data_IF_112284302491
#
_entry.id   IF_112284302491
#
_cell.length_a   1.000
_cell.length_b   1.000
_cell.length_c   1.000
_cell.angle_alpha   90.00
_cell.angle_beta   90.00
_cell.angle_gamma   90.00
#
_symmetry.space_group_name_H-M   'P 1'
#
loop_
_entity.id
_entity.type
_entity.pdbx_description
1 polymer ?
#
# COMPACT_ATOMS: atom_id res chain seq x y z
N UNK A 1 -57.57 26.14 28.38
CA UNK A 1 -57.42 26.99 27.30
C UNK A 1 -55.87 26.08 26.72
N UNK A 2 -55.78 25.21 25.92
CA UNK A 2 -55.98 25.06 24.36
C UNK A 2 -55.33 26.49 23.80
N UNK A 3 -54.13 25.97 23.15
CA UNK A 3 -54.01 25.80 21.68
C UNK A 3 -52.85 24.74 21.33
N UNK A 4 -53.01 23.72 20.39
CA UNK A 4 -51.90 23.34 19.87
C UNK A 4 -52.19 23.37 18.14
N UNK A 5 -50.77 24.21 18.30
CA UNK A 5 -50.55 24.67 16.60
C UNK A 5 -49.20 23.44 15.76
N UNK A 6 -49.72 22.21 15.05
CA UNK A 6 -48.82 21.92 14.02
C UNK A 6 -48.32 22.17 12.81
N UNK A 7 -46.95 22.31 12.95
CA UNK A 7 -46.85 22.90 11.37
C UNK A 7 -45.86 21.60 10.78
N UNK A 8 -46.50 21.19 9.87
CA UNK A 8 -45.78 19.92 9.12
C UNK A 8 -44.84 20.43 8.13
N UNK A 9 -43.74 19.63 7.87
CA UNK A 9 -42.61 20.42 6.89
C UNK A 9 -43.17 20.46 5.44
N UNK A 10 -43.40 21.64 4.72
CA UNK A 10 -43.60 21.58 3.17
C UNK A 10 -42.19 21.19 2.68
N UNK A 11 -42.23 19.41 2.32
CA UNK A 11 -41.79 19.13 1.37
C UNK A 11 -41.12 20.04 -0.38
N UNK A 12 -39.99 20.27 -0.05
CA UNK A 12 -39.16 20.96 -1.45
C UNK A 12 -38.79 19.61 -2.57
N UNK A 13 -39.79 19.47 -3.69
CA UNK A 13 -39.30 18.52 -4.31
C UNK A 13 -38.47 18.69 -5.28
N UNK A 14 -37.33 19.91 -5.41
CA UNK A 14 -36.38 19.86 -6.96
C UNK A 14 -34.93 20.14 -5.79
N UNK A 15 -34.71 19.06 -5.01
CA UNK A 15 -32.88 19.51 -4.63
C UNK A 15 -32.32 18.16 -5.51
N UNK A 16 -31.11 18.47 -6.57
CA UNK A 16 -30.26 17.23 -6.87
C UNK A 16 -29.44 16.40 -5.68
N UNK A 17 -29.78 15.34 -6.26
CA UNK A 17 -29.25 13.91 -5.35
C UNK A 17 -27.82 14.10 -5.05
N UNK A 18 -27.23 14.43 -3.43
CA UNK A 18 -26.22 14.07 -3.49
C UNK A 18 -25.81 12.66 -2.48
N UNK A 19 -24.86 12.38 -2.92
CA UNK A 19 -24.37 10.71 -2.33
C UNK A 19 -24.43 10.62 -1.38
N UNK A 20 -23.99 11.50 -0.28
CA UNK A 20 -23.83 11.63 0.98
C UNK A 20 -25.07 11.43 2.06
N UNK A 21 -26.61 11.73 1.71
CA UNK A 21 -27.58 11.76 2.55
C UNK A 21 -28.37 10.36 2.33
N UNK A 22 -28.02 9.81 1.76
CA UNK A 22 -28.93 8.27 1.63
C UNK A 22 -28.12 7.03 3.31
N UNK A 23 -27.34 7.63 4.33
CA UNK A 23 -26.83 7.38 5.00
C UNK A 23 -27.91 7.52 6.14
N UNK A 24 -28.61 8.57 6.11
CA UNK A 24 -29.28 9.60 7.40
C UNK A 24 -30.78 9.12 7.19
N UNK A 25 -31.21 7.99 6.48
CA UNK A 25 -32.54 7.09 6.20
C UNK A 25 -32.68 5.82 6.72
N UNK A 26 -31.76 5.64 7.70
CA UNK A 26 -32.13 4.17 8.34
C UNK A 26 -32.75 4.22 9.00
N UNK A 27 -34.31 4.10 8.95
CA UNK A 27 -35.74 4.15 10.19
C UNK A 27 -35.07 3.70 11.46
N UNK A 28 -35.17 4.08 12.21
CA UNK A 28 -35.09 4.11 13.76
C UNK A 28 -36.24 2.86 13.69
N UNK A 29 -35.91 1.66 13.84
CA UNK A 29 -36.79 0.19 14.55
C UNK A 29 -38.07 0.90 15.15
N UNK A 30 -39.46 1.03 14.74
CA UNK A 30 -40.53 1.46 15.34
C UNK A 30 -41.05 -0.24 16.32
N UNK A 31 -41.19 0.25 17.72
CA UNK A 31 -40.66 -0.33 18.07
C UNK A 31 -42.13 -1.52 18.61
N UNK A 32 -43.12 -1.67 17.75
CA UNK A 32 -44.64 -2.06 17.91
C UNK A 32 -45.01 -2.99 16.05
N UNK A 33 -44.44 -3.29 15.58
CA UNK A 33 -44.91 -4.39 15.14
C UNK A 33 -45.44 -6.11 15.55
N UNK A 34 -46.74 -6.25 15.57
CA UNK A 34 -47.02 -7.34 16.14
C UNK A 34 -46.40 -8.40 15.40
N UNK A 35 -45.99 -9.42 15.64
CA UNK A 35 -45.62 -10.88 15.42
C UNK A 35 -46.38 -10.91 14.64
N UNK A 36 -46.50 -11.24 13.41
CA UNK A 36 -46.83 -11.50 12.37
C UNK A 36 -45.81 -12.69 12.23
N UNK A 37 -46.01 -14.07 12.44
CA UNK A 37 -45.31 -15.10 12.20
C UNK A 37 -44.76 -15.45 10.55
N UNK A 38 -43.11 -14.96 10.05
CA UNK A 38 -42.50 -14.87 8.96
C UNK A 38 -42.36 -16.07 8.83
N UNK A 39 -42.50 -16.84 7.64
CA UNK A 39 -42.07 -18.17 7.08
C UNK A 39 -40.94 -18.26 7.68
N UNK A 40 -40.22 -19.44 8.00
CA UNK A 40 -38.78 -20.07 8.77
C UNK A 40 -38.20 -19.98 7.49
N UNK A 41 -38.51 -19.85 5.99
CA UNK A 41 -37.74 -19.75 5.10
C UNK A 41 -36.56 -18.54 4.78
N UNK A 42 -36.74 -17.47 5.24
CA UNK A 42 -36.06 -16.54 5.32
C UNK A 42 -34.43 -16.69 5.08
N UNK A 43 -34.29 -16.55 4.40
CA UNK A 43 -32.64 -16.48 3.82
C UNK A 43 -31.68 -16.46 4.98
N UNK A 44 -30.87 -18.30 4.66
CA UNK A 44 -29.43 -18.32 4.68
C UNK A 44 -28.71 -17.26 3.96
N UNK A 45 -28.96 -16.42 3.54
CA UNK A 45 -27.91 -14.88 3.46
C UNK A 45 -26.67 -15.17 4.13
N UNK A 46 -26.11 -16.49 3.22
CA UNK A 46 -24.46 -16.31 4.03
C UNK A 46 -23.80 -15.17 4.20
N UNK A 47 -23.71 -14.87 5.16
CA UNK A 47 -22.64 -13.41 5.28
C UNK A 47 -21.38 -14.50 5.25
N UNK A 48 -20.69 -14.09 4.03
CA UNK A 48 -19.43 -13.96 3.93
C UNK A 48 -18.59 -13.96 4.66
N UNK A 49 -17.96 -15.07 5.72
CA UNK A 49 -17.24 -14.62 6.72
C UNK A 49 -16.00 -13.55 6.32
N UNK A 50 -15.42 -12.54 6.89
CA UNK A 50 -14.75 -11.83 6.27
C UNK A 50 -13.16 -12.49 6.39
N UNK A 51 -12.54 -12.46 5.15
CA UNK A 51 -11.17 -13.20 5.38
C UNK A 51 -10.49 -13.30 6.49
N UNK A 52 -9.99 -14.25 6.86
CA UNK A 52 -8.78 -14.37 8.37
C UNK A 52 -7.47 -14.14 8.06
N UNK A 53 -7.24 -14.12 6.45
CA UNK A 53 -5.56 -14.41 6.01
C UNK A 53 -5.54 -13.79 4.78
N UNK A 54 -4.40 -13.47 4.20
CA UNK A 54 -3.90 -12.57 3.01
C UNK A 54 -4.38 -13.59 1.92
N UNK A 55 -4.59 -13.46 0.56
CA UNK A 55 -4.65 -14.16 -0.13
C UNK A 55 -3.00 -14.70 -0.76
N UNK A 56 -2.67 -16.06 -1.03
CA UNK A 56 -1.39 -16.60 -1.13
C UNK A 56 -0.67 -15.69 -2.16
N UNK A 57 -1.48 -15.28 -3.27
CA UNK A 57 -0.54 -14.44 -3.93
C UNK A 57 -0.52 -13.05 -3.45
N UNK A 58 -0.87 -12.49 -2.67
CA UNK A 58 -0.27 -11.39 -1.70
C UNK A 58 0.73 -11.19 -1.10
N UNK A 59 0.76 -12.51 -0.38
CA UNK A 59 1.92 -13.01 0.85
C UNK A 59 3.11 -13.37 0.09
N UNK A 60 3.08 -14.23 -1.30
CA UNK A 60 3.80 -14.01 -2.33
C UNK A 60 4.88 -12.85 -2.33
N UNK A 61 3.98 -12.32 -3.49
CA UNK A 61 4.48 -11.09 -3.61
C UNK A 61 4.86 -9.58 -2.34
N UNK A 62 5.04 -10.08 -1.46
CA UNK A 62 5.41 -9.55 -0.10
C UNK A 62 6.40 -9.61 0.27
N UNK A 63 6.70 -10.94 0.29
CA UNK A 63 7.88 -11.51 0.87
C UNK A 63 9.02 -11.61 -0.59
N UNK A 64 8.31 -11.55 -1.83
CA UNK A 64 9.29 -11.70 -3.34
C UNK A 64 10.18 -9.89 -3.12
N UNK A 65 9.28 -8.66 -3.27
CA UNK A 65 9.22 -7.77 -3.09
C UNK A 65 10.33 -7.70 -1.90
N UNK A 66 9.74 -8.07 -0.68
CA UNK A 66 10.86 -7.96 0.38
C UNK A 66 12.20 -8.14 0.26
N UNK A 67 12.49 -9.46 0.17
CA UNK A 67 13.80 -9.99 -0.59
C UNK A 67 14.70 -8.79 -1.78
N UNK A 68 13.78 -8.84 -2.71
CA UNK A 68 14.08 -7.92 -3.72
C UNK A 68 14.98 -6.72 -3.32
N UNK A 69 14.32 -5.59 -2.50
CA UNK A 69 14.55 -4.68 -1.51
C UNK A 69 15.60 -4.72 -0.95
N UNK A 70 15.72 -5.91 -0.14
CA UNK A 70 17.37 -6.01 0.86
C UNK A 70 18.33 -6.45 -0.18
N UNK A 71 17.84 -7.13 -1.27
CA UNK A 71 18.95 -7.46 -2.17
C UNK A 71 19.64 -5.74 -2.92
N UNK A 72 18.53 -5.66 -3.11
CA UNK A 72 19.02 -4.40 -4.05
C UNK A 72 19.67 -2.98 -3.15
N UNK A 73 18.74 -2.89 -2.15
CA UNK A 73 19.55 -2.09 -1.14
C UNK A 73 20.86 -2.42 -0.81
N UNK A 74 21.08 -3.65 -0.61
CA UNK A 74 22.61 -4.39 -0.24
C UNK A 74 23.54 -3.91 -1.60
N UNK A 75 23.10 -4.32 -2.69
CA UNK A 75 23.73 -3.93 -3.57
C UNK A 75 24.04 -2.22 -3.83
N UNK A 76 22.80 -1.56 -3.34
CA UNK A 76 23.50 0.15 -3.72
C UNK A 76 24.46 0.25 -2.53
N UNK A 77 24.79 -0.24 -1.50
CA UNK A 77 25.59 -0.26 -0.30
C UNK A 77 26.55 -0.51 -0.77
N UNK A 78 26.73 -1.83 -1.42
CA UNK A 78 28.27 -2.19 -2.21
C UNK A 78 28.66 -1.35 -3.15
N UNK A 79 27.56 -0.98 -3.92
CA UNK A 79 28.39 -0.12 -5.08
C UNK A 79 29.12 0.99 -5.15
N UNK A 80 28.46 2.13 -3.73
CA UNK A 80 29.26 3.01 -2.84
C UNK A 80 30.52 2.04 -2.19
N UNK A 81 30.84 1.27 -2.40
CA UNK A 81 32.43 0.86 -1.42
C UNK A 81 33.00 0.67 -2.67
N UNK A 82 33.16 0.62 -3.53
CA UNK A 82 34.20 0.68 -4.71
C UNK A 82 34.25 2.23 -5.59
N UNK A 83 35.70 2.57 -5.99
CA UNK A 83 36.01 3.47 -6.58
C UNK A 83 34.95 3.45 -8.07
N UNK A 84 34.05 4.55 -8.66
CA UNK A 84 33.03 4.67 -9.58
C UNK A 84 33.84 4.06 -11.01
N UNK A 85 35.63 3.75 -11.22
CA UNK A 85 35.98 3.35 -12.43
C UNK A 85 36.92 2.15 -12.18
N UNK A 86 36.60 1.10 -10.95
CA UNK A 86 36.75 0.31 -10.58
C UNK A 86 36.01 -1.43 -11.59
N UNK A 87 36.77 -1.93 -12.52
CA UNK A 87 36.63 -3.08 -12.78
C UNK A 87 35.46 -3.95 -12.03
N UNK A 88 34.15 -3.97 -12.67
CA UNK A 88 33.09 -4.68 -12.14
C UNK A 88 32.00 -3.66 -11.05
N UNK A 89 32.32 -2.06 -11.48
CA UNK A 89 30.91 -1.21 -10.64
C UNK A 89 30.05 -1.45 -11.94
N UNK A 90 30.00 -1.23 -13.12
CA UNK A 90 29.24 -0.95 -13.76
C UNK A 90 28.48 -2.30 -13.83
N UNK A 91 28.91 -3.37 -14.03
CA UNK A 91 28.03 -4.84 -13.57
C UNK A 91 26.93 -5.14 -12.50
N UNK A 92 27.44 -4.24 -11.19
CA UNK A 92 26.96 -3.60 -10.11
C UNK A 92 25.55 -3.00 -10.36
N UNK A 93 25.78 -1.88 -10.33
CA UNK A 93 24.69 -0.91 -11.21
C UNK A 93 24.10 -1.26 -12.22
N UNK A 94 24.63 -2.36 -13.31
CA UNK A 94 23.19 -2.99 -14.09
C UNK A 94 21.89 -3.79 -13.59
N UNK A 95 23.05 -4.84 -12.17
CA UNK A 95 22.16 -5.49 -11.81
C UNK A 95 21.48 -4.66 -11.03
N UNK A 96 21.84 -3.57 -9.77
CA UNK A 96 20.70 -2.71 -9.47
C UNK A 96 19.69 -1.61 -10.21
N UNK A 97 20.06 -1.74 -10.90
CA UNK A 97 19.07 -0.94 -12.04
C UNK A 97 18.28 -1.75 -12.51
N UNK A 98 18.52 -3.24 -13.02
CA UNK A 98 17.77 -4.52 -13.10
C UNK A 98 16.25 -4.35 -12.32
N UNK A 99 16.95 -4.75 -10.80
CA UNK A 99 16.12 -4.86 -9.71
C UNK A 99 15.52 -3.76 -9.16
N UNK A 100 16.05 -3.05 -9.51
CA UNK A 100 15.09 -1.54 -8.89
C UNK A 100 13.74 -1.35 -10.04
N UNK A 101 14.00 -1.80 -10.97
CA UNK A 101 12.80 -1.47 -12.03
C UNK A 101 11.89 -2.84 -12.41
N UNK A 102 12.42 -4.51 -11.76
CA UNK A 102 11.74 -4.85 -11.23
C UNK A 102 10.83 -4.82 -9.98
N UNK A 103 11.44 -4.32 -8.83
CA UNK A 103 10.53 -3.88 -7.99
C UNK A 103 9.62 -3.07 -8.26
N UNK A 104 9.76 -1.98 -9.00
CA UNK A 104 8.55 -0.89 -9.35
C UNK A 104 7.93 -1.86 -10.49
N UNK A 105 7.82 -2.68 -11.48
CA UNK A 105 7.09 -3.62 -11.92
C UNK A 105 6.00 -4.23 -10.91
N UNK A 106 6.83 -4.94 -9.49
CA UNK A 106 5.62 -5.89 -8.56
C UNK A 106 5.11 -4.85 -7.83
N UNK A 107 5.83 -3.70 -7.42
CA UNK A 107 4.96 -3.20 -6.98
C UNK A 107 3.84 -2.12 -7.11
N UNK A 108 3.61 -1.74 -8.84
CA UNK A 108 3.09 -1.34 -9.18
C UNK A 108 1.97 -2.45 -9.17
N UNK A 109 2.05 -3.96 -9.78
CA UNK A 109 1.31 -4.93 -9.79
C UNK A 109 0.30 -4.88 -7.85
N UNK A 110 1.37 -4.32 -7.00
CA UNK A 110 0.88 -5.42 -5.67
C UNK A 110 0.05 -3.93 -5.28
N UNK A 111 0.12 -2.90 -6.01
CA UNK A 111 -0.74 -2.37 -5.31
C UNK A 111 -2.25 -2.25 -6.13
N UNK A 112 -2.63 -2.40 -7.25
CA UNK A 112 -3.48 -3.00 -8.21
C UNK A 112 -3.82 -4.63 -7.29
N UNK A 113 -3.02 -5.18 -7.18
CA UNK A 113 -3.59 -6.17 -6.27
C UNK A 113 -4.63 -5.72 -5.16
N UNK A 114 -3.78 -4.99 -4.51
CA UNK A 114 -4.49 -4.45 -3.27
C UNK A 114 -5.50 -3.64 -3.24
N UNK A 115 -5.86 -2.67 -5.00
CA UNK A 115 -7.31 -2.19 -4.87
C UNK A 115 -8.35 -3.06 -5.16
N UNK A 116 -7.98 -4.38 -5.69
CA UNK A 116 -8.74 -5.22 -5.85
C UNK A 116 -9.39 -6.43 -4.82
N UNK A 117 -8.54 -6.68 -3.66
CA UNK A 117 -8.83 -7.56 -2.95
C UNK A 117 -8.56 -7.01 -1.49
N UNK A 118 -9.39 -6.77 -0.62
CA UNK A 118 -9.81 -6.34 0.80
C UNK A 118 -8.96 -7.33 1.80
N UNK A 119 -7.97 -6.30 2.32
CA UNK A 119 -7.22 -6.84 3.56
C UNK A 119 -8.31 -7.37 4.44
N UNK A 120 -7.89 -8.68 5.49
CA UNK A 120 -7.74 -9.25 6.50
C UNK A 120 -8.57 -8.07 7.76
N UNK A 121 -9.63 -7.82 8.37
CA UNK A 121 -10.21 -7.39 9.37
C UNK A 121 -8.92 -7.03 10.46
N UNK A 122 -8.54 -6.24 10.57
CA UNK A 122 -7.60 -6.16 12.37
C UNK A 122 -8.74 -6.73 12.90
N UNK A 123 -7.45 -7.02 14.23
CA UNK A 123 -8.96 -7.31 15.70
C UNK A 123 -8.97 -6.22 16.21
N UNK A 124 -9.97 -6.29 16.85
CA UNK A 124 -10.85 -5.43 17.73
C UNK A 124 -10.13 -4.73 18.72
N UNK A 125 -8.94 -5.84 19.67
CA UNK A 125 -7.70 -5.46 20.37
C UNK A 125 -7.12 -4.23 20.28
N UNK A 126 -6.83 -4.34 18.84
CA UNK A 126 -5.46 -3.39 18.78
C UNK A 126 -5.95 -1.45 19.06
N UNK A 127 -5.55 -0.77 19.44
CA UNK A 127 -6.07 0.48 19.35
C UNK A 127 -5.92 1.00 18.64
N UNK A 128 -7.38 1.91 18.56
CA UNK A 128 -7.16 2.66 16.83
C UNK A 128 -6.14 3.51 16.01
N UNK A 129 -5.75 4.32 17.72
CA UNK A 129 -3.70 5.10 16.98
C UNK A 129 -3.15 3.88 16.48
N UNK A 130 -2.94 2.83 16.95
CA UNK A 130 -2.31 1.75 16.02
C UNK A 130 -2.80 1.42 14.71
N UNK A 131 -3.61 1.42 14.74
CA UNK A 131 -4.47 1.16 13.19
C UNK A 131 -4.09 2.34 12.30
N UNK A 132 -4.78 3.11 12.44
CA UNK A 132 -4.06 4.60 11.68
C UNK A 132 -2.79 4.60 11.64
N UNK A 133 -2.05 4.60 12.51
CA UNK A 133 -0.24 4.22 12.37
C UNK A 133 -0.02 3.59 11.15
N UNK A 134 -0.02 1.90 11.59
CA UNK A 134 -0.20 1.10 10.55
C UNK A 134 -0.53 1.41 9.20
N UNK A 135 -2.06 2.09 8.99
CA UNK A 135 -2.35 2.09 7.72
C UNK A 135 -1.76 3.18 7.29
N UNK A 136 -1.33 4.24 7.54
CA UNK A 136 -0.08 4.96 7.03
C UNK A 136 1.42 4.90 6.91
N UNK A 137 1.74 4.06 7.61
CA UNK A 137 3.41 3.49 7.37
C UNK A 137 3.30 2.41 6.02
N UNK A 138 1.93 1.93 5.76
CA UNK A 138 1.29 1.10 4.66
C UNK A 138 1.54 1.81 3.19
N UNK A 139 0.99 3.24 3.36
CA UNK A 139 0.68 3.92 2.46
C UNK A 139 2.13 4.87 1.82
N UNK A 140 2.64 5.40 3.41
CA UNK A 140 4.51 5.80 3.07
C UNK A 140 5.07 4.94 2.48
N UNK A 141 5.16 3.60 2.80
CA UNK A 141 5.81 2.40 2.16
C UNK A 141 5.67 2.18 0.90
N UNK A 142 4.40 1.96 0.55
CA UNK A 142 3.59 1.83 -0.75
C UNK A 142 4.36 2.90 -1.88
N UNK A 143 4.29 3.88 -1.20
CA UNK A 143 4.64 5.53 -2.13
C UNK A 143 6.28 5.16 -2.01
N UNK A 144 7.22 5.09 -1.43
CA UNK A 144 8.77 4.91 -1.44
C UNK A 144 9.09 3.87 -2.31
N UNK A 145 8.47 2.45 -2.13
CA UNK A 145 8.59 1.34 -3.17
C UNK A 145 8.03 1.80 -5.00
N UNK A 146 7.46 2.69 -4.76
CA UNK A 146 7.04 3.38 -6.41
C UNK A 146 8.60 4.57 -6.33
N UNK A 147 8.35 5.41 -5.83
CA UNK A 147 9.19 6.72 -6.04
C UNK A 147 10.54 6.94 -5.92
N UNK A 148 11.20 5.41 -5.26
CA UNK A 148 12.56 5.31 -5.14
C UNK A 148 13.21 4.71 -6.78
N UNK A 149 12.58 4.03 -7.25
CA UNK A 149 13.22 3.16 -7.98
C UNK A 149 12.51 3.95 -9.47
N UNK A 150 11.74 4.97 -9.46
CA UNK A 150 11.55 6.16 -10.01
C UNK A 150 12.18 7.11 -10.36
N UNK A 151 12.65 7.62 -9.23
CA UNK A 151 13.71 8.48 -9.23
C UNK A 151 15.56 8.54 -9.60
N UNK A 152 15.46 7.01 -9.25
CA UNK A 152 16.48 5.87 -9.99
C UNK A 152 16.94 5.91 -11.64
N UNK A 153 15.42 5.77 -12.40
CA UNK A 153 15.39 5.60 -13.48
C UNK A 153 15.42 6.67 -14.08
N UNK A 154 14.98 8.09 -13.67
CA UNK A 154 14.79 9.26 -13.78
C UNK A 154 16.10 9.74 -13.71
N UNK A 155 17.20 9.11 -12.73
CA UNK A 155 18.71 9.73 -12.67
C UNK A 155 19.37 8.93 -13.65
N UNK A 156 19.39 7.98 -13.95
CA UNK A 156 20.16 7.21 -15.35
C UNK A 156 19.95 7.91 -16.49
N UNK A 157 18.20 8.35 -16.99
CA UNK A 157 18.07 8.89 -18.15
C UNK A 157 18.15 9.99 -18.12
N UNK A 158 18.77 11.44 -17.24
CA UNK A 158 18.96 12.33 -16.99
C UNK A 158 20.64 12.46 -17.48
N UNK A 159 21.13 11.37 -16.91
CA UNK A 159 22.64 11.09 -17.02
C UNK A 159 23.05 11.00 -18.43
N UNK A 160 22.21 10.56 -19.24
CA UNK A 160 22.46 10.25 -20.67
C UNK A 160 22.52 8.56 -20.94
N UNK A 161 22.35 7.70 -19.55
CA UNK A 161 22.56 6.10 -19.66
C UNK A 161 20.90 5.69 -19.76
N UNK A 162 20.34 5.04 -20.41
CA UNK A 162 19.71 3.91 -20.68
C UNK A 162 19.42 2.56 -19.54
N UNK A 163 18.41 2.74 -19.50
CA UNK A 163 18.31 1.44 -18.06
C UNK A 163 18.44 0.24 -18.60
N UNK A 164 18.95 -0.97 -19.09
CA UNK A 164 18.66 -2.17 -19.40
C UNK A 164 18.25 -3.32 -18.41
N UNK A 165 16.80 -3.87 -19.16
CA UNK A 165 16.05 -4.62 -18.51
C UNK A 165 17.44 -6.28 -17.77
N UNK A 166 17.88 -6.87 -17.36
CA UNK A 166 18.87 -7.70 -17.25
C UNK A 166 18.66 -8.17 -19.25
N UNK A 167 19.73 -7.39 -19.85
CA UNK A 167 19.67 -7.56 -21.18
C UNK A 167 18.89 -8.17 -21.67
N UNK A 168 17.46 -7.73 -21.59
CA UNK A 168 16.63 -7.96 -22.32
C UNK A 168 16.09 -7.00 -23.38
N UNK A 169 16.60 -6.27 -23.20
CA UNK A 169 16.56 -4.50 -24.06
C UNK A 169 16.41 -3.55 -23.44
N UNK A 170 16.38 -1.95 -23.51
CA UNK A 170 16.38 -0.79 -22.68
C UNK A 170 14.91 -0.39 -22.50
N UNK A 171 14.68 0.06 -21.36
CA UNK A 171 13.40 0.02 -20.57
C UNK A 171 13.28 2.15 -21.52
N UNK A 172 12.22 2.35 -21.86
CA UNK A 172 11.73 3.18 -22.67
C UNK A 172 12.37 5.23 -22.16
N UNK A 173 13.24 5.50 -23.13
CA UNK A 173 13.82 6.49 -22.50
C UNK A 173 12.66 8.13 -22.80
N UNK A 174 12.40 8.33 -21.56
CA UNK A 174 11.58 9.51 -21.70
C UNK A 174 11.76 11.12 -21.85
N UNK A 175 13.21 11.26 -21.40
CA UNK A 175 13.99 12.31 -21.22
C UNK A 175 14.98 12.72 -21.69
N UNK A 176 15.75 13.65 -22.40
CA UNK A 176 17.05 13.59 -22.66
C UNK A 176 18.06 13.99 -21.52
N UNK A 177 19.31 14.28 -21.84
CA UNK A 177 20.12 14.39 -20.77
C UNK A 177 19.82 15.67 -20.25
N UNK A 178 19.77 16.16 -18.77
CA UNK A 178 19.64 16.99 -18.27
C UNK A 178 20.59 16.87 -16.69
N UNK A 179 21.65 18.15 -16.30
CA UNK A 179 22.90 17.61 -15.46
C UNK A 179 22.10 18.24 -13.98
N UNK A 180 21.08 19.69 -14.08
CA UNK A 180 20.46 19.83 -13.05
C UNK A 180 18.91 18.92 -12.88
N UNK A 181 18.30 17.92 -13.46
CA UNK A 181 17.68 16.79 -12.81
C UNK A 181 18.54 15.58 -12.36
N UNK A 182 19.93 15.49 -13.35
CA UNK A 182 20.62 13.98 -12.78
C UNK A 182 21.17 14.41 -11.41
N UNK A 183 21.26 15.38 -10.69
CA UNK A 183 22.03 16.18 -9.45
C UNK A 183 20.62 16.07 -8.19
N UNK A 184 19.65 16.45 -8.85
CA UNK A 184 18.64 16.79 -8.11
C UNK A 184 18.04 14.90 -7.85
N UNK A 185 17.18 14.25 -9.26
CA UNK A 185 17.58 12.76 -9.03
C UNK A 185 18.43 12.09 -8.24
N UNK A 186 19.48 12.07 -7.75
CA UNK A 186 20.63 11.75 -7.24
C UNK A 186 19.89 11.71 -5.61
N UNK A 187 20.10 13.08 -5.12
CA UNK A 187 19.69 13.30 -4.09
C UNK A 187 18.62 12.89 -3.26
N UNK A 188 17.57 12.71 -4.42
CA UNK A 188 16.37 12.37 -4.14
C UNK A 188 16.31 10.97 -3.69
N UNK A 189 16.92 10.54 -4.94
CA UNK A 189 16.89 8.62 -4.73
C UNK A 189 17.59 8.24 -3.30
N UNK A 190 19.15 9.23 -3.33
CA UNK A 190 20.00 8.69 -1.83
C UNK A 190 18.74 9.03 -0.64
N UNK A 191 18.50 10.18 -0.48
CA UNK A 191 17.38 10.50 0.63
C UNK A 191 16.07 9.68 0.49
N UNK A 192 15.40 9.40 -0.03
CA UNK A 192 14.30 8.30 -0.06
C UNK A 192 14.62 6.82 0.24
N UNK A 193 16.14 6.57 0.13
CA UNK A 193 16.68 5.25 0.60
C UNK A 193 16.43 4.88 1.89
N UNK A 194 17.20 6.12 2.36
CA UNK A 194 17.45 5.96 3.99
C UNK A 194 15.91 6.27 4.61
N UNK A 195 15.02 6.93 4.24
CA UNK A 195 13.60 6.77 4.74
C UNK A 195 12.91 5.49 4.80
N UNK A 196 13.31 4.86 3.76
CA UNK A 196 12.89 3.44 3.27
C UNK A 196 13.58 2.75 4.32
N UNK A 197 14.50 2.42 4.23
CA UNK A 197 15.34 1.56 5.28
C UNK A 197 15.12 2.29 6.56
N UNK A 198 14.63 2.93 7.09
CA UNK A 198 14.47 3.61 8.14
C UNK A 198 13.07 3.36 8.45
N UNK A 199 12.25 3.33 7.71
CA UNK A 199 10.81 2.93 7.59
C UNK A 199 10.32 1.15 7.96
N UNK A 200 11.49 0.72 6.80
CA UNK A 200 11.32 -0.41 7.01
C UNK A 200 12.07 -1.56 8.19
N UNK A 201 13.00 -1.06 8.86
CA UNK A 201 13.62 -0.91 10.18
C UNK A 201 12.40 -0.87 11.06
N UNK A 202 11.20 0.56 11.27
CA UNK A 202 10.38 0.31 12.33
C UNK A 202 9.38 -0.41 11.98
N UNK A 203 9.31 -0.83 10.53
CA UNK A 203 8.25 -1.46 9.84
C UNK A 203 8.53 -3.38 10.58
N UNK A 204 9.62 -3.79 10.51
CA UNK A 204 9.76 -5.40 11.10
C UNK A 204 10.16 -5.29 12.39
N UNK A 205 10.32 -3.91 13.26
CA UNK A 205 10.15 -3.42 15.12
C UNK A 205 9.03 -3.92 15.26
N UNK A 206 7.94 -2.94 14.80
CA UNK A 206 6.36 -3.64 14.76
C UNK A 206 5.89 -5.00 14.59
N UNK A 207 6.41 -5.52 13.50
CA UNK A 207 5.79 -6.96 13.56
C UNK A 207 6.12 -7.61 14.55
N UNK A 208 7.87 -7.83 14.69
CA UNK A 208 8.33 -8.57 16.16
C UNK A 208 7.78 -7.96 17.15
N UNK A 209 7.16 -6.92 17.77
CA UNK A 209 6.46 -6.56 18.93
C UNK A 209 4.71 -7.42 19.00
N UNK A 210 4.17 -7.03 17.52
CA UNK A 210 3.29 -7.94 17.83
C UNK A 210 2.96 -8.98 17.67
N UNK A 211 4.55 -10.06 17.45
CA UNK A 211 4.62 -11.42 17.69
C UNK A 211 5.06 -11.50 18.90
N UNK A 212 5.79 -11.30 19.57
CA UNK A 212 6.51 -11.66 20.68
C UNK A 212 5.78 -11.03 22.38
N UNK A 213 5.76 -9.48 22.00
CA UNK A 213 4.92 -8.50 23.07
C UNK A 213 3.19 -8.83 23.45
N UNK A 214 2.72 -8.52 22.09
CA UNK A 214 1.49 -8.52 21.97
C UNK A 214 0.90 -9.40 21.68
N UNK A 215 1.26 -10.46 21.01
CA UNK A 215 0.85 -11.74 20.86
C UNK A 215 -0.73 -12.15 19.83
N UNK A 216 -1.14 -10.80 19.12
CA UNK A 216 -2.26 -11.01 18.47
C UNK A 216 -2.78 -11.88 17.40
N UNK A 217 -1.82 -12.22 16.95
CA UNK A 217 -1.73 -13.12 15.84
C UNK A 217 -1.33 -12.25 14.52
N UNK A 218 -1.27 -11.35 14.24
CA UNK A 218 -0.69 -9.89 13.33
C UNK A 218 -0.16 -10.81 12.35
N UNK A 219 1.29 -10.96 12.48
CA UNK A 219 2.09 -11.53 11.93
C UNK A 219 1.49 -13.03 11.14
N UNK A 220 0.86 -13.83 11.82
CA UNK A 220 0.57 -15.27 10.90
C UNK A 220 -0.76 -14.95 9.72
N UNK A 221 -1.04 -13.69 9.71
CA UNK A 221 -1.81 -13.33 8.51
C UNK A 221 -0.78 -13.40 6.95
N UNK A 222 0.59 -13.10 7.55
CA UNK A 222 1.65 -13.04 6.29
C UNK A 222 2.35 -14.52 6.64
N UNK A 223 2.42 -15.33 7.60
CA UNK A 223 3.40 -16.15 7.79
C UNK A 223 2.21 -17.36 6.89
N UNK A 224 1.09 -17.73 7.32
CA UNK A 224 -0.24 -18.78 7.12
C UNK A 224 -0.49 -18.71 5.68
N UNK A 225 0.56 -19.21 4.76
CA UNK A 225 -0.11 -19.45 3.01
C UNK A 225 -0.82 -20.46 3.12
#
# INVERSE_FOLDING_TARGET
>A
MAEFAISGPRGNKNAPWTIWEAWARIPCRDPEVPLMSMPAHALNVAVASPPTSYTKVAVAMHWLIALLIFLNVGLGFFMETFPKKAPGHDEVLFYHASFGSLIFMLAVFRLFWRSTHKPPVLPSTIPAWQRGLAHTLHWVLYSLMLLVPLTGYLHRMAGGHPVSFFGLGNLPVLIGKDEPLRLLTDTLHVSLVWVLCTLVVGHIGAALKHRLIDRDGVIQRMLRA
#
